data_IF_111659922718
#
_entry.id   IF_111659922718
#
_cell.length_a   1.000
_cell.length_b   1.000
_cell.length_c   1.000
_cell.angle_alpha   90.00
_cell.angle_beta   90.00
_cell.angle_gamma   90.00
#
_symmetry.space_group_name_H-M   'P 1'
#
loop_
_entity.id
_entity.type
_entity.pdbx_description
1 polymer ?
#
# COMPACT_ATOMS: atom_id res chain seq x y z
N UNK A 1 -1.50 -1.06 -18.75
CA UNK A 1 0.09 -0.69 -19.27
C UNK A 1 0.41 0.60 -19.81
N UNK A 2 -0.68 1.76 -20.51
CA UNK A 2 -0.22 2.64 -21.22
C UNK A 2 0.50 3.09 -19.86
N UNK A 3 -0.18 3.77 -18.79
CA UNK A 3 0.47 4.28 -17.43
C UNK A 3 1.80 3.46 -17.11
N UNK A 4 2.55 3.09 -17.54
CA UNK A 4 4.10 2.55 -17.40
C UNK A 4 5.21 2.91 -18.36
N UNK A 5 4.60 3.78 -19.12
CA UNK A 5 5.72 4.14 -20.53
C UNK A 5 5.78 5.41 -20.07
N UNK A 6 6.63 5.85 -19.98
CA UNK A 6 6.52 7.72 -19.64
C UNK A 6 6.08 8.86 -20.64
N UNK A 7 5.65 8.41 -21.92
CA UNK A 7 5.46 9.70 -22.86
C UNK A 7 4.03 9.34 -22.59
N UNK A 8 3.32 8.37 -22.10
CA UNK A 8 1.86 7.47 -21.72
C UNK A 8 1.15 8.29 -20.42
N UNK A 9 2.60 8.36 -19.52
CA UNK A 9 2.30 8.46 -17.89
C UNK A 9 1.97 10.40 -18.12
N UNK A 10 2.92 10.83 -19.20
CA UNK A 10 2.92 12.08 -19.25
C UNK A 10 1.92 12.69 -20.21
N UNK A 11 1.33 12.04 -21.44
CA UNK A 11 -0.10 12.29 -21.42
C UNK A 11 -1.13 12.61 -20.71
N UNK A 12 -1.36 11.23 -19.99
CA UNK A 12 -2.32 10.89 -18.81
C UNK A 12 -2.57 12.07 -17.79
N UNK A 13 -1.10 12.56 -17.15
CA UNK A 13 -1.34 13.19 -16.15
C UNK A 13 -2.01 14.60 -16.68
N UNK A 14 -1.66 15.05 -17.91
CA UNK A 14 -1.88 16.39 -18.82
C UNK A 14 -3.35 16.49 -18.74
N UNK A 15 -4.08 15.37 -18.97
CA UNK A 15 -5.47 15.07 -19.29
C UNK A 15 -6.18 15.03 -18.07
N UNK A 16 -5.70 14.76 -16.77
CA UNK A 16 -6.26 14.95 -15.58
C UNK A 16 -6.28 16.26 -15.02
N UNK A 17 -4.43 16.91 -15.07
CA UNK A 17 -4.27 18.57 -14.52
C UNK A 17 -5.35 19.50 -15.55
N UNK A 18 -5.75 18.72 -16.91
CA UNK A 18 -6.98 19.65 -17.86
C UNK A 18 -8.38 19.93 -16.90
N UNK A 19 -8.34 19.36 -15.92
CA UNK A 19 -9.70 19.72 -15.20
C UNK A 19 -10.67 17.93 -15.58
N UNK A 20 -10.16 17.46 -15.86
CA UNK A 20 -10.96 15.82 -15.99
C UNK A 20 -9.89 14.89 -15.66
N UNK A 21 -10.42 14.82 -14.32
CA UNK A 21 -9.31 13.37 -13.22
C UNK A 21 -10.39 12.49 -13.76
N UNK A 22 -10.04 11.86 -14.82
CA UNK A 22 -10.59 10.22 -15.43
C UNK A 22 -10.10 9.32 -14.23
N UNK A 23 -9.28 9.88 -13.94
CA UNK A 23 -8.37 8.61 -12.67
C UNK A 23 -8.75 8.35 -11.53
N UNK A 24 -9.21 9.31 -10.68
CA UNK A 24 -10.22 9.42 -9.53
C UNK A 24 -11.28 8.83 -9.58
N UNK A 25 -11.86 9.43 -10.72
CA UNK A 25 -13.39 9.25 -11.31
C UNK A 25 -13.41 7.71 -11.45
N UNK A 26 -12.64 7.17 -12.30
CA UNK A 26 -12.54 5.65 -12.39
C UNK A 26 -12.26 4.92 -11.47
N UNK A 27 -11.34 5.53 -10.24
CA UNK A 27 -11.30 4.84 -9.22
C UNK A 27 -12.66 4.99 -7.99
N UNK A 28 -13.26 5.84 -7.89
CA UNK A 28 -14.22 5.98 -7.09
C UNK A 28 -15.55 4.91 -7.94
N UNK A 29 -15.70 4.83 -9.33
CA UNK A 29 -16.42 3.92 -9.97
C UNK A 29 -15.93 2.54 -9.92
N UNK A 30 -14.79 2.11 -9.50
CA UNK A 30 -14.40 0.97 -9.40
C UNK A 30 -14.73 0.12 -7.94
N UNK A 31 -14.74 1.22 -7.02
CA UNK A 31 -14.90 0.82 -5.46
C UNK A 31 -16.23 1.36 -5.09
N UNK A 32 -17.13 1.66 -5.56
CA UNK A 32 -18.70 2.11 -5.42
C UNK A 32 -18.93 0.95 -5.64
N UNK A 33 -20.45 0.61 -4.23
CA UNK A 33 -21.23 -0.25 -4.44
C UNK A 33 -22.25 -0.31 -6.20
N UNK A 34 -22.55 -1.27 -6.68
CA UNK A 34 -22.05 -2.84 -6.29
C UNK A 34 -20.96 -2.99 -6.42
N UNK A 35 -19.85 -3.28 -5.75
CA UNK A 35 -17.95 -3.91 -5.79
C UNK A 35 -18.40 -4.59 -6.40
N UNK A 36 -17.10 -4.36 -7.88
CA UNK A 36 -16.77 -6.02 -8.48
C UNK A 36 -15.38 -6.47 -7.97
N UNK A 37 -14.82 -7.62 -7.55
CA UNK A 37 -14.00 -7.73 -7.63
C UNK A 37 -12.82 -7.96 -8.81
N UNK A 38 -13.17 -7.84 -10.12
CA UNK A 38 -12.36 -7.71 -10.96
C UNK A 38 -12.26 -6.28 -11.14
N UNK A 39 -13.17 -5.35 -11.07
CA UNK A 39 -12.39 -3.95 -10.94
C UNK A 39 -12.01 -3.53 -10.14
N UNK A 40 -11.92 -3.48 -8.72
CA UNK A 40 -11.30 -3.61 -7.49
C UNK A 40 -9.47 -3.89 -8.10
N UNK A 41 -9.29 -5.02 -8.56
CA UNK A 41 -8.00 -5.86 -8.69
C UNK A 41 -7.22 -4.57 -10.15
N UNK A 42 -7.98 -4.62 -10.72
CA UNK A 42 -7.66 -4.05 -11.90
C UNK A 42 -7.28 -2.64 -12.07
N UNK A 43 -8.26 -1.63 -10.92
CA UNK A 43 -7.72 -0.23 -10.31
C UNK A 43 -6.96 -0.58 -9.44
N UNK A 44 -6.58 -1.69 -8.59
CA UNK A 44 -5.47 -1.67 -7.64
C UNK A 44 -4.23 -1.73 -8.39
N UNK A 45 -4.36 -2.47 -9.39
CA UNK A 45 -2.70 -3.07 -10.47
C UNK A 45 -2.79 -1.31 -11.03
N UNK A 46 -3.75 -0.70 -11.74
CA UNK A 46 -3.40 0.53 -12.49
C UNK A 46 -2.90 1.83 -11.48
N UNK A 47 -3.13 1.44 -9.98
CA UNK A 47 -3.10 2.22 -9.52
C UNK A 47 -1.32 2.46 -8.72
N UNK A 48 -1.23 1.06 -8.48
CA UNK A 48 0.39 0.79 -8.09
C UNK A 48 0.90 1.18 -8.85
N UNK A 49 0.75 0.77 -10.85
CA UNK A 49 1.75 1.02 -11.82
C UNK A 49 1.95 2.69 -11.66
N UNK A 50 1.37 3.38 -11.30
CA UNK A 50 1.26 5.05 -10.70
C UNK A 50 2.97 5.67 -11.12
N UNK A 51 3.06 5.19 -9.13
CA UNK A 51 4.04 4.90 -8.42
C UNK A 51 5.32 4.55 -9.72
N UNK A 52 5.79 3.86 -10.63
CA UNK A 52 7.08 3.88 -11.84
C UNK A 52 7.18 5.20 -11.84
N UNK A 53 5.91 5.93 -12.16
CA UNK A 53 6.69 7.43 -13.21
C UNK A 53 6.45 8.35 -12.36
N UNK A 54 7.38 9.22 -11.78
CA UNK A 54 7.57 10.37 -10.74
C UNK A 54 6.32 11.36 -10.75
N UNK A 55 6.32 11.63 -11.81
CA UNK A 55 5.41 12.68 -12.51
C UNK A 55 4.02 12.44 -12.29
N UNK A 56 3.86 11.05 -11.61
CA UNK A 56 2.01 10.98 -11.03
C UNK A 56 2.83 10.91 -9.13
N UNK A 57 3.65 11.00 -8.82
CA UNK A 57 4.17 10.92 -7.19
C UNK A 57 3.19 11.99 -6.39
N UNK A 58 3.10 13.53 -6.97
CA UNK A 58 2.47 14.34 -6.18
C UNK A 58 0.91 13.88 -6.78
N UNK A 59 0.15 13.19 -7.44
CA UNK A 59 -1.21 12.96 -7.74
C UNK A 59 -1.57 11.80 -6.04
N UNK A 60 -0.52 11.34 -6.32
CA UNK A 60 -0.64 9.80 -5.95
C UNK A 60 -0.21 10.42 -3.83
N UNK A 61 0.54 11.49 -3.73
CA UNK A 61 0.33 11.79 -2.21
C UNK A 61 -1.17 12.86 -1.97
N UNK A 62 -1.59 13.49 -2.80
CA UNK A 62 -2.67 14.14 -2.76
C UNK A 62 -3.94 13.24 -2.44
N UNK A 63 -4.09 12.10 -3.31
CA UNK A 63 -5.09 11.08 -3.47
C UNK A 63 -4.83 9.87 -2.16
N UNK A 64 -3.82 9.92 -1.44
CA UNK A 64 -3.42 8.87 -0.48
C UNK A 64 -4.80 8.08 0.45
N UNK A 65 -4.73 9.44 1.06
CA UNK A 65 -5.91 8.93 1.99
C UNK A 65 -7.52 8.33 1.35
N UNK A 66 -7.97 9.06 0.54
CA UNK A 66 -9.08 8.88 -0.15
C UNK A 66 -8.68 7.10 -1.02
N UNK A 67 -7.69 7.10 -1.57
CA UNK A 67 -7.52 5.62 -1.89
C UNK A 67 -7.67 4.36 -1.29
N UNK A 68 -6.91 4.88 -0.39
CA UNK A 68 -6.47 3.78 1.30
C UNK A 68 -8.11 3.58 1.90
N UNK A 69 -8.90 4.52 2.13
CA UNK A 69 -10.32 4.15 3.14
C UNK A 69 -11.20 3.78 2.09
N UNK A 70 -10.79 4.02 0.91
CA UNK A 70 -12.08 3.42 -0.02
C UNK A 70 -11.63 1.77 -0.61
N UNK A 71 -10.15 1.57 -0.91
CA UNK A 71 -10.00 0.49 -1.11
C UNK A 71 -9.72 -0.63 0.56
N UNK A 72 -10.14 -0.65 1.51
CA UNK A 72 -10.10 -1.04 2.45
C UNK A 72 -11.31 -1.34 2.84
N UNK A 73 -12.72 -0.39 2.46
CA UNK A 73 -13.95 -0.49 2.63
C UNK A 73 -14.17 -1.76 1.78
N UNK A 74 -13.23 -1.71 0.91
CA UNK A 74 -13.59 -3.05 -0.52
C UNK A 74 -12.92 -4.64 -0.23
N UNK A 75 -12.32 -4.67 0.86
CA UNK A 75 -11.56 -5.96 1.82
C UNK A 75 -12.68 -6.68 1.44
N UNK A 76 -13.75 -7.30 1.90
CA UNK A 76 -14.90 -8.24 2.18
C UNK A 76 -14.63 -8.68 0.49
N UNK A 77 -14.42 -7.84 -0.52
CA UNK A 77 -15.19 -8.33 -1.71
C UNK A 77 -13.48 -8.78 -2.52
N UNK A 78 -12.39 -8.97 -2.39
CA UNK A 78 -11.13 -9.36 -2.75
C UNK A 78 -11.35 -10.34 -2.76
N UNK A 79 -10.21 -11.14 -4.24
CA UNK A 79 -9.89 -12.18 -4.44
C UNK A 79 -8.38 -12.21 -3.82
N UNK A 80 -7.95 -13.47 -3.49
CA UNK A 80 -6.38 -13.40 -3.45
C UNK A 80 -5.42 -12.71 -4.29
N UNK A 81 -5.85 -12.16 -5.25
CA UNK A 81 -5.10 -11.72 -6.31
C UNK A 81 -5.44 -10.04 -5.93
N UNK A 82 -6.41 -10.02 -5.14
CA UNK A 82 -6.54 -8.08 -4.83
C UNK A 82 -5.64 -7.93 -3.85
N UNK A 83 -5.91 -9.22 -2.66
CA UNK A 83 -4.84 -8.81 -1.45
C UNK A 83 -3.54 -9.08 -1.57
N UNK A 84 -2.58 -9.17 -2.57
CA UNK A 84 -1.59 -9.17 -2.99
C UNK A 84 -1.26 -7.60 -4.05
N UNK A 85 -2.57 -7.23 -4.42
CA UNK A 85 -1.95 -5.73 -5.13
C UNK A 85 -2.37 -4.91 -4.13
N UNK A 86 -3.17 -4.95 -3.46
CA UNK A 86 -3.27 -3.94 -2.16
C UNK A 86 -2.06 -4.01 -1.29
N UNK A 87 -1.39 -4.86 -1.03
CA UNK A 87 -0.47 -5.31 -0.39
C UNK A 87 0.76 -4.64 -1.29
N UNK A 88 1.01 -4.59 -1.93
CA UNK A 88 1.84 -3.80 -3.21
C UNK A 88 2.02 -2.61 -2.84
N UNK A 89 0.59 -2.29 -3.33
CA UNK A 89 -0.16 -0.57 -3.12
C UNK A 89 0.69 0.00 -1.85
N UNK A 90 0.24 -0.49 -0.67
CA UNK A 90 1.15 -0.03 0.49
C UNK A 90 2.28 0.05 0.76
N UNK A 91 2.91 -1.22 0.04
CA UNK A 91 4.35 -0.86 0.10
C UNK A 91 5.32 0.17 -0.81
N UNK A 92 4.63 0.16 -2.20
CA UNK A 92 4.39 1.50 -2.95
C UNK A 92 4.52 2.84 -2.04
N UNK A 93 3.04 2.89 -1.29
CA UNK A 93 3.15 4.03 -0.51
C UNK A 93 4.16 4.41 0.74
N UNK A 94 4.62 3.06 1.52
CA UNK A 94 5.50 3.34 2.20
C UNK A 94 6.68 3.98 2.01
N UNK A 95 7.21 3.20 0.64
CA UNK A 95 8.79 4.06 0.05
C UNK A 95 8.11 5.66 -0.43
N UNK A 96 7.35 5.58 -0.91
CA UNK A 96 7.03 7.57 -2.08
C UNK A 96 6.92 8.47 -0.56
N UNK A 97 6.57 7.96 0.75
CA UNK A 97 6.06 8.51 1.78
C UNK A 97 7.04 9.00 3.07
N UNK A 98 8.18 7.96 2.85
CA UNK A 98 9.54 7.72 3.60
C UNK A 98 10.13 9.50 3.86
N UNK A 99 9.98 9.77 2.43
CA UNK A 99 11.00 11.02 2.51
C UNK A 99 9.98 12.12 2.65
N UNK A 100 8.58 12.03 2.36
CA UNK A 100 7.65 12.74 3.03
C UNK A 100 7.31 13.29 4.66
N UNK A 101 7.05 14.46 4.72
CA UNK A 101 7.07 14.87 6.44
C UNK A 101 5.03 15.10 6.90
N UNK A 102 4.48 13.71 5.59
CA UNK A 102 3.25 13.13 6.22
C UNK A 102 2.92 12.02 7.23
N UNK A 103 3.35 12.10 8.64
CA UNK A 103 3.13 11.25 9.15
C UNK A 103 1.94 11.06 9.20
N UNK A 104 0.13 11.42 8.72
CA UNK A 104 -0.94 11.19 8.58
C UNK A 104 -0.88 10.09 7.61
N UNK A 105 -0.90 9.98 6.25
CA UNK A 105 -0.25 9.43 5.21
C UNK A 105 0.67 7.94 5.65
N UNK A 106 1.43 7.94 6.28
CA UNK A 106 2.23 7.24 6.94
C UNK A 106 1.96 6.07 8.10
N UNK A 107 0.76 6.97 9.00
CA UNK A 107 0.65 6.17 10.00
C UNK A 107 -0.75 5.15 9.33
N UNK A 108 -1.60 5.68 8.82
CA UNK A 108 -2.25 5.15 7.99
C UNK A 108 -2.36 4.21 7.00
N UNK A 109 -0.74 3.69 6.32
CA UNK A 109 -0.41 3.04 5.42
C UNK A 109 0.40 1.98 6.54
N UNK A 110 0.85 2.50 7.27
CA UNK A 110 1.29 1.21 8.91
C UNK A 110 0.10 0.82 9.21
N UNK A 111 -1.42 1.50 9.72
CA UNK A 111 -1.87 0.57 10.13
C UNK A 111 -2.69 -0.64 9.15
N UNK A 112 -3.09 -0.07 7.91
CA UNK A 112 -3.78 -1.16 7.05
C UNK A 112 -2.23 -2.34 6.94
N UNK A 113 -1.18 -1.79 6.48
CA UNK A 113 0.00 -3.07 6.49
C UNK A 113 -0.13 -3.93 7.69
N UNK A 114 -0.39 -3.57 8.82
CA UNK A 114 -0.08 -4.05 9.98
C UNK A 114 -1.77 -5.09 10.46
N UNK A 115 -2.44 -4.71 9.55
CA UNK A 115 -3.85 -5.50 9.57
C UNK A 115 -3.36 -6.82 8.29
N UNK A 116 -3.09 -6.35 7.12
CA UNK A 116 -2.63 -7.75 6.28
C UNK A 116 -1.27 -8.70 7.28
N UNK A 117 -0.36 -8.08 8.17
CA UNK A 117 0.42 -8.40 8.64
C UNK A 117 -0.28 -9.68 9.61
N UNK A 118 -0.94 -9.31 10.20
CA UNK A 118 -1.84 -10.03 11.35
C UNK A 118 -2.77 -11.24 11.02
N UNK A 119 -3.78 -10.54 9.59
CA UNK A 119 -4.15 -12.04 9.29
C UNK A 119 -3.38 -13.24 8.67
N UNK A 120 -3.49 -13.88 9.43
CA UNK A 120 -3.38 -15.45 9.20
C UNK A 120 -3.64 -15.93 7.82
N UNK A 121 -4.76 -15.98 7.42
CA UNK A 121 -6.00 -16.39 6.12
C UNK A 121 -4.57 -15.60 4.75
N UNK A 122 -4.03 -14.61 5.29
CA UNK A 122 -3.45 -13.74 3.82
C UNK A 122 -2.14 -15.03 3.14
N UNK A 123 -2.06 -14.61 2.04
CA UNK A 123 -0.70 -15.62 1.29
C UNK A 123 0.67 -14.64 1.78
N UNK A 124 1.59 -15.56 1.26
CA UNK A 124 2.75 -15.38 1.95
C UNK A 124 3.50 -14.20 1.47
N UNK A 125 3.25 -14.15 0.21
CA UNK A 125 3.73 -12.87 -0.43
C UNK A 125 2.93 -11.37 -0.28
N UNK A 126 1.92 -11.34 -0.22
CA UNK A 126 0.67 -10.30 0.59
C UNK A 126 1.20 -10.26 2.00
N UNK A 127 1.68 -10.89 2.84
CA UNK A 127 2.42 -10.66 4.04
C UNK A 127 3.89 -10.47 4.12
N UNK A 128 4.33 -10.50 2.92
CA UNK A 128 6.14 -10.37 3.24
C UNK A 128 5.81 -8.92 2.49
N UNK A 129 5.04 -8.20 1.56
CA UNK A 129 5.25 -7.19 0.99
C UNK A 129 4.42 -5.88 2.09
N UNK A 130 3.50 -6.43 3.49
CA UNK A 130 2.96 -5.52 4.23
C UNK A 130 4.25 -5.80 5.00
N UNK A 131 4.88 -6.90 5.50
CA UNK A 131 5.92 -6.72 6.52
C UNK A 131 6.85 -5.97 6.24
N UNK A 132 7.55 -5.89 4.46
CA UNK A 132 8.72 -4.70 3.99
C UNK A 132 7.90 -3.27 4.37
N UNK A 133 6.66 -3.30 4.33
CA UNK A 133 6.24 -1.69 4.15
C UNK A 133 5.93 -1.05 5.38
N UNK A 134 5.74 -1.93 6.74
CA UNK A 134 6.28 -1.80 8.21
C UNK A 134 7.29 -1.10 8.30
N UNK A 135 8.22 -2.38 8.04
CA UNK A 135 9.90 -1.89 7.95
C UNK A 135 10.43 -0.82 7.66
N UNK A 136 10.10 -0.68 6.14
CA UNK A 136 10.43 0.69 5.98
C UNK A 136 10.10 2.13 6.48
N UNK A 137 8.79 2.16 6.88
CA UNK A 137 8.41 3.36 7.38
C UNK A 137 8.83 3.03 9.18
N UNK A 138 9.07 2.43 9.67
CA UNK A 138 9.62 2.28 10.81
C UNK A 138 11.44 2.69 11.10
N UNK A 139 11.97 2.21 9.83
CA UNK A 139 13.59 2.70 9.51
C UNK A 139 13.38 4.08 9.49
N UNK A 140 12.64 4.34 8.53
CA UNK A 140 12.93 5.68 7.46
C UNK A 140 11.98 6.56 7.42
N UNK A 141 10.85 6.29 8.17
CA UNK A 141 9.23 7.19 8.28
C UNK A 141 9.28 8.28 9.62
N UNK A 142 8.38 8.57 10.16
CA UNK A 142 7.99 8.90 11.15
C UNK A 142 7.23 8.60 12.36
N UNK A 143 6.77 6.82 11.65
CA UNK A 143 5.46 6.41 12.61
C UNK A 143 6.37 5.35 13.21
N UNK A 144 7.38 5.33 13.74
CA UNK A 144 7.86 4.39 14.74
C UNK A 144 7.81 4.30 16.12
N UNK A 145 6.54 5.08 16.48
CA UNK A 145 6.33 5.22 17.83
C UNK A 145 5.24 5.01 17.44
N UNK A 146 4.23 5.27 16.65
CA UNK A 146 2.92 4.50 16.26
C UNK A 146 2.95 3.00 15.98
N UNK A 147 3.46 2.68 15.52
CA UNK A 147 4.30 1.14 15.53
C UNK A 147 4.22 0.34 16.75
N UNK A 148 5.24 0.90 17.64
CA UNK A 148 5.38 0.27 19.05
C UNK A 148 3.97 0.27 19.68
N UNK A 149 3.14 1.52 19.94
CA UNK A 149 2.03 1.75 20.52
C UNK A 149 0.70 0.79 19.70
N UNK A 150 0.88 0.46 18.54
CA UNK A 150 0.12 -0.67 18.11
C UNK A 150 0.83 -2.48 18.15
N UNK A 151 1.57 -2.39 18.96
CA UNK A 151 2.46 -3.26 19.25
C UNK A 151 2.94 -4.33 18.23
N UNK A 152 3.29 -3.92 16.79
CA UNK A 152 4.17 -4.20 16.09
C UNK A 152 5.25 -5.04 16.52
N UNK A 153 5.81 -5.48 17.65
CA UNK A 153 6.48 -6.04 18.28
C UNK A 153 5.93 -7.76 18.30
N UNK A 154 4.64 -7.86 18.85
CA UNK A 154 3.98 -9.07 18.53
C UNK A 154 3.57 -9.67 16.93
N UNK A 155 3.98 -8.60 16.41
CA UNK A 155 4.02 -8.86 14.60
C UNK A 155 4.88 -9.45 14.27
N UNK A 156 6.05 -8.60 14.92
CA UNK A 156 7.81 -8.88 14.30
C UNK A 156 8.09 -10.28 14.67
N UNK A 157 7.36 -10.69 15.92
CA UNK A 157 7.60 -12.33 16.68
C UNK A 157 6.91 -13.47 15.83
N UNK A 158 5.81 -12.76 15.69
CA UNK A 158 5.09 -14.13 14.77
C UNK A 158 5.83 -14.37 13.37
N UNK A 159 5.76 -13.37 12.93
CA UNK A 159 6.77 -13.25 11.21
C UNK A 159 8.14 -13.73 11.82
N UNK A 160 8.99 -13.85 12.28
CA UNK A 160 10.16 -14.08 12.56
C UNK A 160 10.22 -15.41 13.27
N UNK A 161 9.01 -16.47 13.62
CA UNK A 161 8.82 -17.65 14.00
C UNK A 161 8.59 -18.27 12.65
N UNK A 162 8.23 -17.96 11.34
CA UNK A 162 7.49 -18.38 10.35
C UNK A 162 8.50 -19.16 9.31
N UNK A 163 8.27 -20.49 9.26
CA UNK A 163 8.83 -21.81 8.29
C UNK A 163 9.48 -21.23 7.04
N UNK A 164 8.48 -19.57 6.74
CA UNK A 164 8.92 -19.03 4.88
C UNK A 164 9.97 -18.07 5.75
N UNK A 165 10.73 -18.48 4.77
CA UNK A 165 12.57 -18.20 5.45
C UNK A 165 12.41 -16.23 4.95
N UNK A 166 11.56 -15.71 3.69
CA UNK A 166 11.58 -14.43 3.36
C UNK A 166 10.67 -13.46 4.67
N UNK A 167 9.76 -14.27 4.92
CA UNK A 167 8.78 -13.78 6.05
C UNK A 167 9.79 -13.53 7.42
N UNK A 168 10.68 -14.86 7.78
CA UNK A 168 11.23 -14.80 9.24
C UNK A 168 12.23 -13.50 9.01
N UNK A 169 12.81 -13.62 7.86
CA UNK A 169 14.25 -12.68 8.19
C UNK A 169 13.25 -11.28 8.16
N UNK A 170 12.62 -10.61 7.31
CA UNK A 170 11.88 -9.21 7.84
C UNK A 170 10.99 -9.15 8.66
N UNK A 171 10.58 -10.28 9.23
CA UNK A 171 10.49 -9.94 10.80
C UNK A 171 11.55 -10.09 12.16
N UNK A 172 12.80 -10.48 11.73
CA UNK A 172 13.83 -10.46 12.82
C UNK A 172 14.20 -9.19 12.52
N UNK A 173 14.30 -8.34 11.27
CA UNK A 173 14.74 -6.99 10.98
C UNK A 173 13.82 -6.03 11.30
N UNK A 174 12.60 -6.37 11.50
CA UNK A 174 11.71 -5.02 12.18
C UNK A 174 11.20 -5.46 13.80
N UNK A 175 11.85 -6.65 14.22
CA UNK A 175 12.27 -6.93 15.88
C UNK A 175 13.44 -5.76 16.32
N UNK A 176 14.61 -5.99 15.22
CA UNK A 176 15.90 -4.94 15.19
C UNK A 176 15.32 -3.58 15.75
N UNK A 177 14.39 -3.19 14.98
CA UNK A 177 14.05 -2.17 14.92
C UNK A 177 12.89 -1.68 16.03
N UNK A 178 12.35 -2.49 16.61
CA UNK A 178 11.75 -2.18 18.19
C UNK A 178 12.38 -2.30 19.40
N UNK A 179 14.03 -2.33 19.22
CA UNK A 179 14.87 -1.61 20.11
C UNK A 179 14.65 -0.41 20.68
#
# INVERSE_FOLDING_TARGET
MFVLHPDGATLFLKTIESGNDVLVETFRKAVAPPVQAPNVLTTLRAVTNLFDNTCFHQWLRTHCAEIIDSVSSCKPSFSKNAHLAYSTLLLNYAVLLIESKDEQSQAQILSAALEIAEDETQDADAKYRALVAIGSLMLNGLVKSIALDLDVKSVANTAGASKDSKIAEVGADIKMLTR
#
